data_IF_514099004032
#
_entry.id   IF_514099004032
#
_cell.length_a   1.000
_cell.length_b   1.000
_cell.length_c   1.000
_cell.angle_alpha   90.00
_cell.angle_beta   90.00
_cell.angle_gamma   90.00
#
_symmetry.space_group_name_H-M   'P 1'
#
loop_
_entity.id
_entity.type
_entity.pdbx_description
1 polymer ?
#
# COMPACT_ATOMS: atom_id res chain seq x y z
N UNK A 1 -9.04 14.34 -1.59
CA UNK A 1 -9.72 14.13 -2.79
C UNK A 1 -8.49 14.01 -3.49
N UNK A 2 -8.10 13.70 -5.07
CA UNK A 2 -7.51 14.02 -5.70
C UNK A 2 -7.68 15.02 -6.77
N UNK A 3 -6.71 15.92 -7.07
CA UNK A 3 -6.90 16.89 -7.44
C UNK A 3 -6.72 17.58 -8.79
N UNK A 4 -5.58 16.35 -9.46
CA UNK A 4 -4.88 16.35 -10.75
C UNK A 4 -5.71 15.37 -11.42
N UNK A 5 -5.93 15.75 -12.78
CA UNK A 5 -6.18 14.53 -13.64
C UNK A 5 -5.45 13.47 -13.89
N UNK A 6 -4.22 12.88 -13.67
CA UNK A 6 -2.99 12.03 -13.80
C UNK A 6 -3.43 11.39 -12.52
N UNK A 7 -3.66 12.02 -10.67
CA UNK A 7 -4.15 11.21 -9.71
C UNK A 7 -5.26 10.38 -9.96
N UNK A 8 -6.75 11.52 -10.56
CA UNK A 8 -7.51 10.84 -10.69
C UNK A 8 -8.06 9.36 -11.32
N UNK A 9 -7.25 10.06 -13.04
CA UNK A 9 -6.87 8.64 -13.55
C UNK A 9 -6.40 7.20 -12.78
N UNK A 10 -5.22 7.76 -12.56
CA UNK A 10 -4.39 6.23 -11.70
C UNK A 10 -5.75 5.56 -10.38
N UNK A 11 -6.48 6.42 -9.73
CA UNK A 11 -7.38 5.91 -8.65
C UNK A 11 -8.09 5.08 -9.73
N UNK A 12 -8.98 5.64 -10.84
CA UNK A 12 -9.77 4.85 -11.54
C UNK A 12 -9.80 3.53 -12.28
N UNK A 13 -7.82 3.67 -12.88
CA UNK A 13 -7.23 2.25 -12.95
C UNK A 13 -7.42 1.26 -11.84
N UNK A 14 -6.57 1.54 -10.73
CA UNK A 14 -6.82 0.36 -9.29
C UNK A 14 -8.05 0.27 -9.30
N UNK A 15 -9.23 1.19 -9.18
CA UNK A 15 -10.79 0.65 -9.20
C UNK A 15 -10.81 -0.55 -9.97
N UNK A 16 -10.39 0.00 -11.35
CA UNK A 16 -10.43 -0.98 -12.47
C UNK A 16 -10.06 -2.30 -12.52
N UNK A 17 -9.08 -2.02 -11.55
CA UNK A 17 -8.36 -3.67 -11.46
C UNK A 17 -8.95 -4.49 -10.30
N UNK A 18 -9.25 -3.65 -9.07
CA UNK A 18 -10.16 -4.53 -8.33
C UNK A 18 -11.56 -4.68 -8.72
N UNK A 19 -11.96 -4.43 -9.23
CA UNK A 19 -13.13 -4.59 -10.31
C UNK A 19 -13.44 -5.91 -11.12
N UNK A 20 -11.90 -5.88 -11.82
CA UNK A 20 -11.21 -7.26 -12.79
C UNK A 20 -11.26 -8.12 -11.89
N UNK A 21 -10.81 -7.88 -10.51
CA UNK A 21 -10.21 -9.55 -9.67
C UNK A 21 -11.55 -9.67 -9.28
N UNK A 22 -12.53 -8.99 -8.69
CA UNK A 22 -13.80 -9.39 -8.00
C UNK A 22 -14.41 -10.31 -9.17
N UNK A 23 -14.56 -9.57 -10.92
CA UNK A 23 -15.44 -10.37 -11.37
C UNK A 23 -14.54 -12.18 -11.81
N UNK A 24 -13.03 -11.94 -11.86
CA UNK A 24 -12.27 -12.77 -11.96
C UNK A 24 -12.54 -14.10 -10.98
N UNK A 25 -12.53 -13.38 -9.27
CA UNK A 25 -12.99 -14.52 -7.94
C UNK A 25 -14.49 -14.71 -8.00
N UNK A 26 -15.52 -14.41 -8.61
CA UNK A 26 -16.76 -14.22 -8.89
C UNK A 26 -17.25 -13.72 -6.89
N UNK A 27 -16.63 -13.43 -6.67
CA UNK A 27 -17.17 -12.00 -5.67
C UNK A 27 -16.46 -10.69 -5.29
N UNK A 28 -17.36 -10.19 -4.59
CA UNK A 28 -17.24 -8.67 -4.70
C UNK A 28 -16.19 -8.31 -3.68
N UNK A 29 -14.92 -7.76 -4.53
CA UNK A 29 -13.83 -6.99 -3.39
C UNK A 29 -13.99 -5.88 -3.43
N UNK A 30 -13.34 -5.29 -1.99
CA UNK A 30 -13.29 -3.97 -1.97
C UNK A 30 -12.10 -3.51 -1.48
N UNK A 31 -11.69 -2.10 -1.27
CA UNK A 31 -10.27 -2.33 -0.74
C UNK A 31 -10.20 -2.10 1.08
N UNK A 32 -9.41 -2.65 1.55
CA UNK A 32 -9.64 -2.19 3.10
C UNK A 32 -9.19 -0.74 3.90
N UNK A 33 -9.24 -0.42 4.64
CA UNK A 33 -8.95 0.97 5.29
C UNK A 33 -7.58 1.09 5.08
N UNK A 34 -6.92 0.13 5.23
CA UNK A 34 -5.41 0.57 4.85
C UNK A 34 -5.27 1.01 3.69
N UNK A 35 -5.24 0.21 2.33
CA UNK A 35 -5.56 0.26 0.95
C UNK A 35 -6.17 1.37 0.69
N UNK A 36 -7.33 1.74 1.38
CA UNK A 36 -7.91 3.60 0.84
C UNK A 36 -6.67 4.41 1.49
N UNK A 37 -6.53 3.98 2.31
CA UNK A 37 -5.25 5.08 3.21
C UNK A 37 -4.04 5.06 1.78
N UNK A 38 -3.72 4.08 1.58
CA UNK A 38 -2.57 3.81 0.90
C UNK A 38 -2.81 4.73 -0.94
N UNK A 39 -4.69 4.40 -1.68
CA UNK A 39 -4.77 5.15 -2.57
C UNK A 39 -5.07 6.56 -2.20
N UNK A 40 -4.90 7.18 -1.10
CA UNK A 40 -4.65 8.48 -0.38
C UNK A 40 -3.95 8.91 -0.76
N UNK A 41 -2.78 8.11 -0.53
CA UNK A 41 -1.11 8.70 -0.09
C UNK A 41 -0.81 8.31 -1.66
N UNK A 42 -1.02 7.63 -2.55
CA UNK A 42 -1.06 7.79 -3.94
C UNK A 42 -1.25 8.93 -4.35
N UNK A 43 -2.63 9.19 -4.26
CA UNK A 43 -3.25 10.45 -5.15
C UNK A 43 -2.30 11.87 -4.70
N UNK A 44 -1.94 11.99 -3.25
CA UNK A 44 -1.42 13.15 -2.85
C UNK A 44 -0.28 13.27 -3.04
N UNK A 45 0.52 11.85 -3.76
CA UNK A 45 1.80 12.13 -4.25
C UNK A 45 1.98 12.00 -5.45
N UNK A 46 1.21 11.74 -6.62
CA UNK A 46 0.69 11.98 -7.55
C UNK A 46 0.40 13.17 -7.91
N UNK A 47 -0.66 14.17 -7.02
CA UNK A 47 -1.05 15.14 -7.06
C UNK A 47 0.41 16.66 -6.83
N UNK A 48 1.42 16.03 -5.88
CA UNK A 48 2.28 16.64 -5.48
C UNK A 48 3.46 16.79 -7.27
N UNK A 49 3.81 15.67 -7.61
CA UNK A 49 4.09 15.21 -8.32
C UNK A 49 4.09 16.44 -10.29
N UNK A 50 2.76 16.45 -10.13
CA UNK A 50 2.07 16.84 -11.37
C UNK A 50 2.07 18.71 -10.89
N UNK A 51 2.42 18.83 -9.98
CA UNK A 51 2.53 20.32 -9.14
C UNK A 51 4.40 20.84 -9.56
N UNK A 52 4.70 19.89 -9.05
CA UNK A 52 6.18 20.18 -9.69
C UNK A 52 6.31 20.29 -10.57
N UNK A 53 6.26 19.09 -11.56
CA UNK A 53 6.69 19.25 -12.61
C UNK A 53 6.41 20.37 -13.75
N UNK A 54 5.34 20.79 -13.28
CA UNK A 54 4.43 22.42 -14.25
C UNK A 54 5.98 23.43 -13.67
N UNK A 55 6.00 23.25 -12.48
CA UNK A 55 6.93 24.40 -11.55
C UNK A 55 7.93 24.47 -12.33
N UNK A 56 8.52 22.69 -12.52
CA UNK A 56 10.15 22.73 -12.99
C UNK A 56 10.14 23.09 -14.50
N UNK A 57 8.97 22.62 -15.34
CA UNK A 57 8.65 23.32 -16.59
C UNK A 57 9.34 24.91 -16.80
N UNK A 58 8.42 25.56 -16.07
CA UNK A 58 8.26 26.89 -15.54
C UNK A 58 9.74 27.68 -15.58
N UNK A 59 10.31 27.17 -14.92
CA UNK A 59 11.89 27.40 -14.23
C UNK A 59 12.31 27.52 -14.99
N UNK A 60 13.19 29.31 -14.64
CA UNK A 60 13.97 29.50 -15.49
C UNK A 60 15.69 29.51 -14.96
N UNK A 61 16.29 29.71 -13.60
CA UNK A 61 16.79 29.40 -12.19
C UNK A 61 17.24 27.65 -12.50
N UNK A 62 18.53 27.72 -13.04
CA UNK A 62 19.08 26.12 -12.96
C UNK A 62 19.82 25.73 -11.52
N UNK A 63 19.86 26.47 -10.97
CA UNK A 63 19.95 25.92 -9.47
C UNK A 63 18.29 25.51 -8.48
N UNK A 64 17.50 26.17 -9.00
CA UNK A 64 16.00 25.82 -8.77
C UNK A 64 15.69 24.77 -9.33
N UNK A 65 15.87 24.53 -10.65
CA UNK A 65 15.67 23.11 -11.54
C UNK A 65 16.30 22.17 -11.08
N UNK A 66 17.80 22.45 -10.32
CA UNK A 66 18.34 20.75 -9.60
C UNK A 66 17.40 20.43 -8.62
N UNK A 67 17.13 21.52 -7.77
CA UNK A 67 16.51 21.05 -6.71
C UNK A 67 14.53 20.21 -6.48
N UNK A 68 13.92 20.84 -7.89
CA UNK A 68 12.60 20.29 -8.37
C UNK A 68 12.98 19.26 -9.11
N UNK A 69 14.10 18.75 -9.80
CA UNK A 69 14.63 17.37 -10.46
C UNK A 69 14.35 16.47 -9.30
N UNK A 70 15.22 16.44 -8.31
CA UNK A 70 15.77 15.84 -6.89
C UNK A 70 14.26 15.63 -6.46
N UNK A 71 13.52 16.74 -5.96
CA UNK A 71 12.08 16.14 -5.57
C UNK A 71 11.22 15.54 -6.42
N UNK A 72 11.40 15.63 -7.58
CA UNK A 72 10.87 14.77 -8.44
C UNK A 72 10.95 13.19 -8.44
N UNK A 73 12.08 13.29 -8.29
CA UNK A 73 12.88 11.72 -8.23
C UNK A 73 12.47 10.90 -7.15
N UNK A 74 12.49 11.83 -5.98
CA UNK A 74 11.74 11.18 -4.86
C UNK A 74 10.42 10.92 -4.78
N UNK A 75 9.48 11.68 -5.14
CA UNK A 75 8.20 11.50 -5.47
C UNK A 75 8.14 10.39 -6.19
N UNK A 76 8.87 10.12 -7.44
CA UNK A 76 8.63 8.68 -7.82
C UNK A 76 8.96 7.64 -7.38
N UNK A 77 10.19 7.33 -6.24
CA UNK A 77 10.66 6.58 -5.51
C UNK A 77 9.49 6.33 -4.59
N UNK A 78 8.86 7.49 -4.07
CA UNK A 78 7.70 7.08 -3.27
C UNK A 78 6.34 6.49 -3.59
N UNK A 79 6.15 7.00 -4.82
CA UNK A 79 5.35 6.40 -6.03
C UNK A 79 5.40 4.76 -6.03
N UNK A 80 6.62 4.35 -6.56
CA UNK A 80 7.03 3.57 -6.73
C UNK A 80 6.57 2.22 -5.62
N UNK A 81 6.93 2.53 -4.16
CA UNK A 81 6.99 1.96 -3.50
C UNK A 81 5.75 1.84 -2.33
N UNK A 82 4.56 2.91 -3.19
CA UNK A 82 3.62 3.10 -2.51
C UNK A 82 2.88 1.75 -3.37
N UNK A 83 2.60 1.78 -5.09
CA UNK A 83 2.37 1.18 -5.65
C UNK A 83 2.71 -0.52 -5.38
N UNK A 84 3.48 -1.11 -4.91
CA UNK A 84 3.76 -2.18 -4.57
C UNK A 84 2.95 -2.73 -3.16
N UNK A 85 2.47 -1.78 -2.67
CA UNK A 85 1.63 -2.08 -1.53
C UNK A 85 0.32 -2.53 -2.02
N UNK A 86 -0.34 -1.46 -3.01
CA UNK A 86 -1.27 -2.10 -3.64
C UNK A 86 -1.33 -3.26 -4.03
N UNK A 87 -2.58 -4.18 -4.18
CA UNK A 87 -2.37 -5.40 -4.88
C UNK A 87 -3.56 -6.22 -4.53
N UNK A 88 -4.79 -5.86 -5.57
CA UNK A 88 -5.76 -5.89 -6.09
C UNK A 88 -6.05 -7.85 -5.89
N UNK A 89 -5.32 -8.29 -5.71
CA UNK A 89 -5.44 -9.91 -5.99
C UNK A 89 -4.22 -10.28 -4.93
N UNK A 90 -4.03 -9.70 -3.75
CA UNK A 90 -3.36 -9.97 -2.35
C UNK A 90 -4.53 -10.47 -1.57
N UNK A 91 -4.41 -11.27 -1.58
CA UNK A 91 -5.28 -12.42 -0.09
C UNK A 91 -6.83 -11.97 0.22
N UNK A 92 -7.44 -12.98 -0.57
CA UNK A 92 -8.38 -14.08 0.44
C UNK A 92 -7.17 -14.99 1.19
N UNK A 93 -7.50 -14.32 1.94
CA UNK A 93 -6.52 -15.27 3.12
C UNK A 93 -6.07 -17.11 2.89
N UNK A 94 -5.01 -17.35 2.24
CA UNK A 94 -4.74 -18.70 1.91
C UNK A 94 -4.71 -19.50 3.56
N UNK A 95 -6.28 -19.56 3.92
CA UNK A 95 -7.12 -19.95 5.34
C UNK A 95 -5.50 -19.63 6.30
N UNK A 96 -5.55 -18.46 6.61
CA UNK A 96 -4.87 -17.68 8.15
C UNK A 96 -3.37 -18.51 8.13
N UNK A 97 -2.25 -17.71 7.83
CA UNK A 97 -0.85 -17.96 7.48
C UNK A 97 -0.79 -19.19 8.04
N UNK A 98 -0.66 -20.61 7.42
CA UNK A 98 -0.67 -22.12 8.30
C UNK A 98 0.09 -22.08 8.74
N UNK A 99 0.57 -21.77 10.33
CA UNK A 99 1.60 -21.43 11.15
C UNK A 99 2.45 -22.76 10.77
N UNK A 100 3.89 -22.95 10.10
CA UNK A 100 4.66 -24.07 10.05
C UNK A 100 4.34 -24.68 10.88
N UNK A 101 4.82 -25.92 10.92
CA UNK A 101 4.71 -27.76 11.93
C UNK A 101 5.60 -26.95 13.17
N UNK A 102 6.88 -26.12 13.05
CA UNK A 102 7.32 -25.45 13.92
C UNK A 102 7.09 -24.68 14.87
N UNK A 103 6.39 -23.31 13.71
CA UNK A 103 5.72 -22.62 14.94
C UNK A 103 4.15 -22.96 15.07
N UNK A 104 3.62 -23.50 15.36
CA UNK A 104 2.47 -24.53 15.82
C UNK A 104 2.94 -25.32 17.25
N UNK A 105 3.60 -25.88 16.81
CA UNK A 105 4.74 -27.03 18.42
C UNK A 105 5.20 -25.84 18.93
N UNK A 106 6.02 -24.33 18.88
CA UNK A 106 6.52 -23.09 19.54
C UNK A 106 5.37 -22.76 20.40
N UNK A 107 4.08 -22.30 19.37
CA UNK A 107 3.03 -21.81 20.22
C UNK A 107 2.54 -22.77 21.55
N UNK A 108 1.83 -24.26 21.05
CA UNK A 108 1.29 -25.46 21.98
C UNK A 108 2.85 -25.35 22.85
N UNK A 109 3.61 -25.64 22.97
CA UNK A 109 4.29 -25.14 24.30
C UNK A 109 4.84 -24.32 24.97
N UNK A 110 4.74 -22.52 24.34
CA UNK A 110 4.69 -21.93 25.08
C UNK A 110 3.14 -21.23 25.52
N UNK A 111 2.25 -21.66 24.76
CA UNK A 111 0.25 -21.83 25.90
C UNK A 111 0.82 -23.38 27.25
N UNK A 112 1.61 -24.12 26.85
CA UNK A 112 1.52 -25.45 27.77
C UNK A 112 2.27 -24.54 29.03
N UNK A 113 3.53 -23.70 28.80
CA UNK A 113 4.19 -23.20 29.73
C UNK A 113 3.52 -22.16 30.74
N UNK A 114 2.96 -21.65 30.02
CA UNK A 114 2.48 -20.60 30.72
C UNK A 114 0.90 -20.98 31.57
N UNK A 115 0.23 -22.20 31.02
CA UNK A 115 -0.71 -22.70 31.87
C UNK A 115 -0.19 -23.54 33.02
N UNK A 116 0.66 -23.79 32.99
CA UNK A 116 1.97 -24.60 34.02
C UNK A 116 1.91 -23.86 35.16
N UNK A 117 2.52 -22.44 34.88
CA UNK A 117 2.89 -21.52 35.60
C UNK A 117 1.58 -20.72 36.32
N UNK A 118 0.51 -20.50 35.92
CA UNK A 118 -0.92 -20.25 35.98
C UNK A 118 -1.30 -21.55 36.80
N UNK A 119 -1.40 -22.28 36.82
CA UNK A 119 -1.66 -23.72 37.99
C UNK A 119 -0.64 -23.76 39.09
N UNK A 120 0.43 -23.16 38.71
CA UNK A 120 1.25 -23.41 40.21
C UNK A 120 1.02 -21.74 40.86
N UNK A 121 0.54 -21.31 40.68
CA UNK A 121 0.49 -19.46 41.39
C UNK A 121 -0.99 -19.67 41.94
N UNK A 122 -1.92 -20.52 41.95
CA UNK A 122 -3.31 -20.74 42.63
C UNK A 122 -3.34 -22.15 43.61
#
# INVERSE_FOLDING_TARGET
MARSAEAREMLAALNSELAASSRRRGVQLEWSASETAILGLISATIDRKSGLSREYGRCESLSLKVKLSAELRQLETQLARLLKQVKPDADVPAAAPRMSPTSRKAQTAANARWERERRAQG
#
